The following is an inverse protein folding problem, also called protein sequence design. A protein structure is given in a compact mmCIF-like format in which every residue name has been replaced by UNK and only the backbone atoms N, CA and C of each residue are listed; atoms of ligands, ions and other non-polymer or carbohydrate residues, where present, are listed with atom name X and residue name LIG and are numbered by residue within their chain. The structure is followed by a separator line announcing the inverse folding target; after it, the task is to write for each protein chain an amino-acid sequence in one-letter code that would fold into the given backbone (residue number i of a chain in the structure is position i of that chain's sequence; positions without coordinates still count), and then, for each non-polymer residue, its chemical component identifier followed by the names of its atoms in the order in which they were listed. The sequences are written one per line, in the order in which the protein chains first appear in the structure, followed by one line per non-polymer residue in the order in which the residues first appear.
data_IF_401184281724
#
_entry.id   IF_401184281724
#
_cell.length_a   1.000
_cell.length_b   1.000
_cell.length_c   1.000
_cell.angle_alpha   90.00
_cell.angle_beta   90.00
_cell.angle_gamma   90.00
#
_symmetry.space_group_name_H-M   'P 1'
#
loop_
_entity.id
_entity.type
_entity.pdbx_description
1 polymer ?
#
# COMPACT_ATOMS: atom_id res chain seq x y z
N UNK A 1 18.61 -56.12 -0.59
CA UNK A 1 17.56 -55.41 -0.25
C UNK A 1 18.00 -54.26 0.26
N UNK A 2 17.38 -52.65 -0.64
CA UNK A 2 18.59 -51.50 -0.23
C UNK A 2 17.48 -50.98 0.84
N UNK A 3 18.02 -50.15 1.85
CA UNK A 3 17.20 -49.02 2.63
C UNK A 3 16.01 -47.94 2.09
N UNK A 4 16.00 -47.83 0.71
CA UNK A 4 14.51 -47.58 0.04
C UNK A 4 13.78 -48.31 0.20
N UNK A 5 13.91 -49.96 -0.39
CA UNK A 5 13.05 -50.93 -0.45
C UNK A 5 12.31 -51.37 1.05
N UNK A 6 13.19 -51.03 1.95
CA UNK A 6 12.33 -51.88 3.66
C UNK A 6 11.71 -50.10 3.67
N UNK A 7 11.80 -48.91 3.13
CA UNK A 7 11.55 -47.76 3.74
C UNK A 7 9.89 -48.15 3.21
N UNK A 8 9.77 -47.99 1.48
CA UNK A 8 8.66 -48.04 1.20
C UNK A 8 7.72 -48.92 0.96
N UNK A 9 8.54 -50.48 1.85
CA UNK A 9 7.35 -51.60 2.08
C UNK A 9 6.96 -51.34 3.43
N UNK A 10 7.48 -50.72 4.41
CA UNK A 10 7.30 -50.02 5.68
C UNK A 10 6.07 -49.13 5.77
N UNK A 11 6.10 -48.17 4.77
CA UNK A 11 5.06 -47.21 4.44
C UNK A 11 3.79 -47.54 3.87
N UNK A 12 4.07 -48.49 3.20
CA UNK A 12 2.48 -48.64 2.66
C UNK A 12 2.03 -50.24 3.35
N UNK A 13 2.51 -51.04 3.84
CA UNK A 13 2.20 -51.49 4.92
C UNK A 13 1.33 -50.99 6.34
N UNK A 14 1.78 -49.81 6.51
CA UNK A 14 1.28 -49.03 7.59
C UNK A 14 0.91 -47.92 6.97
N UNK A 15 0.13 -47.13 5.83
CA UNK A 15 -1.13 -46.60 5.36
C UNK A 15 -2.29 -46.89 6.09
N UNK A 16 -2.68 -45.83 5.85
CA UNK A 16 -4.56 -46.23 6.02
C UNK A 16 -5.23 -46.39 5.44
N UNK A 17 -6.13 -47.54 5.24
CA UNK A 17 -6.68 -48.05 4.66
C UNK A 17 -8.09 -47.25 4.24
N UNK A 18 -8.42 -46.01 5.01
CA UNK A 18 -9.62 -45.07 4.86
C UNK A 18 -9.23 -44.30 3.79
N UNK A 19 -9.68 -44.10 2.87
CA UNK A 19 -9.75 -43.20 1.66
C UNK A 19 -10.21 -41.74 2.28
N UNK A 20 -9.81 -41.11 2.90
CA UNK A 20 -10.01 -39.83 3.35
C UNK A 20 -10.51 -38.60 2.59
N UNK A 21 -11.47 -38.19 2.10
CA UNK A 21 -12.01 -37.22 1.32
C UNK A 21 -10.92 -36.26 1.80
N UNK A 22 -10.41 -35.33 0.47
CA UNK A 22 -9.66 -34.26 0.81
C UNK A 22 -10.19 -33.17 1.76
N UNK A 23 -10.13 -32.47 2.30
CA UNK A 23 -10.89 -31.39 3.10
C UNK A 23 -11.39 -30.64 1.61
N UNK A 24 -12.45 -30.01 1.41
CA UNK A 24 -13.17 -28.72 0.45
C UNK A 24 -12.17 -27.73 0.62
N UNK A 25 -11.25 -27.08 -0.01
CA UNK A 25 -10.71 -26.07 -0.32
C UNK A 25 -11.65 -24.78 -0.47
N UNK A 26 -12.07 -23.78 0.02
CA UNK A 26 -12.99 -23.00 -0.46
C UNK A 26 -11.97 -22.21 -1.61
N UNK A 27 -13.12 -21.87 -2.48
CA UNK A 27 -12.21 -20.67 -3.29
C UNK A 27 -11.81 -19.88 -3.11
N UNK A 28 -10.70 -18.84 -2.54
CA UNK A 28 -10.33 -17.63 -2.04
C UNK A 28 -10.97 -16.68 -3.44
N UNK A 29 -12.18 -16.47 -3.44
CA UNK A 29 -12.51 -15.26 -3.84
C UNK A 29 -11.93 -14.35 -3.53
N UNK A 30 -11.00 -13.43 -4.37
CA UNK A 30 -11.17 -12.04 -3.90
C UNK A 30 -12.57 -10.77 -4.17
N UNK A 31 -13.58 -10.92 -3.50
CA UNK A 31 -14.30 -10.44 -3.13
C UNK A 31 -14.06 -8.67 -2.58
N UNK A 32 -12.94 -8.60 -2.99
CA UNK A 32 -12.20 -7.22 -2.46
C UNK A 32 -13.65 -6.02 -2.75
N UNK A 33 -13.56 -5.27 -2.33
CA UNK A 33 -14.42 -4.10 -2.22
C UNK A 33 -13.53 -3.42 -3.21
N UNK A 34 -13.80 -2.70 -4.46
CA UNK A 34 -13.07 -1.82 -5.21
C UNK A 34 -11.92 -1.47 -4.82
N UNK A 35 -10.93 -1.67 -5.26
CA UNK A 35 -9.39 -1.01 -4.29
C UNK A 35 -9.20 -0.05 -3.89
N UNK A 36 -9.96 1.39 -4.90
CA UNK A 36 -9.79 2.95 -3.97
C UNK A 36 -10.76 2.81 -2.70
N UNK A 37 -11.71 1.95 -2.46
CA UNK A 37 -12.42 2.06 -1.30
C UNK A 37 -11.35 1.42 -0.06
N UNK A 38 -10.96 0.04 -0.68
CA UNK A 38 -10.10 -0.54 0.09
C UNK A 38 -8.79 0.16 1.00
N UNK A 39 -8.29 0.36 -0.45
CA UNK A 39 -6.86 1.73 0.07
C UNK A 39 -7.83 2.88 1.08
N UNK A 40 -8.45 3.75 0.82
CA UNK A 40 -9.21 4.64 1.55
C UNK A 40 -9.39 4.12 3.12
N UNK A 41 -10.14 2.86 3.06
CA UNK A 41 -10.24 2.21 4.37
C UNK A 41 -8.71 1.99 5.28
N UNK A 42 -8.21 1.51 4.97
CA UNK A 42 -6.49 0.90 5.32
C UNK A 42 -5.43 2.13 5.23
N UNK A 43 -6.07 3.29 4.52
CA UNK A 43 -5.28 4.52 4.84
C UNK A 43 -5.57 5.19 5.87
N UNK A 44 -7.25 5.53 6.11
CA UNK A 44 -7.39 5.97 7.51
C UNK A 44 -7.61 5.44 8.37
N UNK A 45 -7.34 3.92 8.37
CA UNK A 45 -6.79 3.04 9.86
C UNK A 45 -5.33 3.39 10.23
N UNK A 46 -4.19 4.12 9.03
CA UNK A 46 -3.44 4.42 9.26
C UNK A 46 -3.47 6.06 9.99
N UNK A 47 -4.36 6.71 9.56
CA UNK A 47 -4.43 8.07 10.25
C UNK A 47 -4.63 9.57 8.97
N UNK A 48 -4.27 8.56 7.94
CA UNK A 48 -4.02 9.19 6.53
C UNK A 48 -5.83 9.50 6.29
N UNK A 49 -5.49 10.67 5.23
CA UNK A 49 -7.19 11.23 4.66
C UNK A 49 -6.84 10.93 2.91
N UNK A 50 -7.86 10.34 2.56
CA UNK A 50 -7.96 10.33 0.63
C UNK A 50 -9.15 11.46 0.32
N UNK A 51 -8.80 12.12 -0.78
CA UNK A 51 -10.03 12.69 -1.16
C UNK A 51 -9.96 12.60 -3.20
N UNK A 52 -11.09 12.11 -3.05
CA UNK A 52 -11.30 12.12 -4.82
C UNK A 52 -11.62 13.91 -5.43
N UNK A 53 -10.48 13.94 -6.28
CA UNK A 53 -10.72 15.59 -7.01
C UNK A 53 -10.44 15.28 -8.29
N UNK A 54 -11.32 15.91 -9.13
CA UNK A 54 -11.24 15.44 -10.42
C UNK A 54 -10.15 16.80 -11.57
N UNK A 55 -10.00 17.53 -10.95
CA UNK A 55 -9.01 18.71 -11.28
C UNK A 55 -7.84 19.13 -10.39
N UNK A 56 -6.26 20.17 -11.17
CA UNK A 56 -5.71 20.29 -9.97
C UNK A 56 -6.14 21.16 -9.24
N UNK A 57 -6.92 22.00 -9.78
CA UNK A 57 -7.52 23.61 -9.09
C UNK A 57 -8.18 22.93 -7.62
N UNK A 58 -8.96 21.57 -8.26
CA UNK A 58 -9.69 21.42 -6.96
C UNK A 58 -8.68 20.21 -5.36
N UNK A 59 -7.31 19.88 -6.02
CA UNK A 59 -6.48 19.96 -5.43
C UNK A 59 -5.92 21.15 -4.63
N UNK A 60 -5.19 22.21 -5.13
CA UNK A 60 -5.39 23.75 -4.87
C UNK A 60 -6.04 24.03 -3.74
N UNK A 61 -7.34 23.91 -4.32
CA UNK A 61 -8.21 24.46 -2.86
C UNK A 61 -8.40 23.58 -1.77
N UNK A 62 -8.03 22.20 -2.12
CA UNK A 62 -7.76 21.15 -0.76
C UNK A 62 -7.01 21.09 -0.28
N UNK A 63 -5.75 21.76 -0.52
CA UNK A 63 -4.86 21.78 0.51
C UNK A 63 -5.03 23.05 0.81
N UNK A 64 -5.22 24.44 0.63
CA UNK A 64 -6.13 25.68 1.22
C UNK A 64 -6.68 25.23 2.32
N UNK A 65 -7.77 24.21 2.07
CA UNK A 65 -8.58 24.52 3.22
C UNK A 65 -7.88 23.05 4.63
N UNK A 66 -7.39 21.90 4.05
CA UNK A 66 -6.59 21.57 4.98
C UNK A 66 -5.51 21.61 5.81
N UNK A 67 -4.89 22.39 5.11
CA UNK A 67 -3.58 23.37 6.06
C UNK A 67 -3.57 25.57 5.97
N UNK A 68 -4.64 25.97 6.44
CA UNK A 68 -4.60 26.76 6.12
C UNK A 68 -3.75 28.26 6.62
N UNK A 69 -2.77 27.07 7.38
CA UNK A 69 -1.96 27.90 8.06
C UNK A 69 -0.51 27.49 7.97
N UNK A 70 -0.17 26.15 6.79
CA UNK A 70 1.04 25.97 6.09
C UNK A 70 1.68 27.66 5.51
N UNK A 71 3.19 27.41 6.31
CA UNK A 71 3.87 28.52 5.70
C UNK A 71 4.78 28.39 4.46
N UNK A 72 5.33 27.02 4.82
CA UNK A 72 6.43 26.34 4.05
C UNK A 72 5.91 25.15 3.37
N UNK A 73 5.88 25.40 2.23
CA UNK A 73 5.23 24.00 1.24
C UNK A 73 6.58 24.25 0.20
N UNK A 74 7.11 22.53 -0.06
CA UNK A 74 7.87 22.21 -0.90
C UNK A 74 6.83 21.49 -1.79
N UNK A 75 7.08 21.56 -3.23
CA UNK A 75 6.05 20.37 -4.36
C UNK A 75 7.44 19.89 -5.27
N UNK A 76 7.19 18.81 -5.29
CA UNK A 76 7.91 17.86 -6.46
C UNK A 76 7.04 17.67 -7.90
N UNK A 77 5.68 18.03 -7.60
CA UNK A 77 4.64 18.87 -9.36
C UNK A 77 5.16 19.79 -9.62
N UNK A 78 4.97 20.01 -11.33
CA UNK A 78 5.25 21.23 -11.98
C UNK A 78 4.06 21.84 -11.71
N UNK A 79 2.88 21.09 -11.83
CA UNK A 79 1.53 21.45 -11.83
C UNK A 79 1.19 22.50 -10.29
N UNK A 80 1.90 21.42 -9.22
CA UNK A 80 1.58 23.00 -8.06
C UNK A 80 3.13 23.39 -7.60
N UNK A 81 2.83 24.72 -7.51
CA UNK A 81 4.10 25.58 -7.18
C UNK A 81 4.32 25.73 -5.66
N UNK A 82 5.21 24.96 -4.81
CA UNK A 82 5.02 25.16 -3.73
C UNK A 82 6.50 26.60 -3.40
N UNK A 83 6.12 27.18 -2.19
CA UNK A 83 7.00 28.21 -2.13
C UNK A 83 9.00 28.24 -1.75
N UNK A 84 8.79 26.62 -1.37
CA UNK A 84 10.07 26.55 -0.75
C UNK A 84 10.80 25.51 -2.54
N UNK A 85 11.61 25.86 -3.02
CA UNK A 85 12.54 24.52 -3.97
C UNK A 85 12.60 23.81 -3.66
N UNK A 86 12.76 22.68 -4.00
CA UNK A 86 13.36 21.55 -3.89
C UNK A 86 14.19 20.75 -5.13
N UNK A 87 15.49 20.53 -4.58
CA UNK A 87 16.28 19.58 -5.58
C UNK A 87 16.88 17.96 -5.29
N UNK A 88 17.02 17.63 -6.19
CA UNK A 88 17.57 15.92 -5.67
C UNK A 88 18.98 16.40 -4.70
N UNK A 89 19.87 17.49 -4.54
CA UNK A 89 21.01 17.93 -4.02
C UNK A 89 20.79 18.77 -2.74
N UNK A 90 18.95 19.14 -2.45
CA UNK A 90 19.15 19.86 -1.35
C UNK A 90 19.33 19.07 0.26
N UNK A 91 20.03 19.76 0.81
CA UNK A 91 20.38 19.41 2.61
C UNK A 91 19.49 18.90 2.83
N UNK A 92 19.33 17.69 3.55
CA UNK A 92 17.99 17.60 4.30
C UNK A 92 17.76 18.40 5.73
N UNK A 93 18.64 18.74 6.26
CA UNK A 93 18.70 19.65 7.13
C UNK A 93 18.09 21.16 6.82
N UNK A 94 17.97 21.81 5.33
CA UNK A 94 17.06 22.65 5.20
C UNK A 94 15.75 22.37 5.08
N UNK A 95 15.29 21.16 5.08
CA UNK A 95 13.69 20.94 5.37
C UNK A 95 12.84 20.78 6.49
N UNK A 96 13.71 21.47 7.75
CA UNK A 96 13.38 21.21 8.90
C UNK A 96 12.18 22.17 8.97
N UNK A 97 11.72 23.23 8.38
CA UNK A 97 11.15 24.52 8.88
C UNK A 97 9.81 24.09 7.74
N UNK A 98 9.92 23.01 6.87
CA UNK A 98 8.97 22.33 6.08
C UNK A 98 7.77 22.23 6.42
N UNK A 99 6.64 22.98 6.58
CA UNK A 99 5.36 22.63 7.10
C UNK A 99 4.67 21.67 6.18
N UNK A 100 4.48 21.63 4.82
CA UNK A 100 3.89 20.79 3.57
C UNK A 100 4.79 20.77 2.83
N UNK A 101 4.52 18.98 2.52
CA UNK A 101 5.58 18.27 0.97
C UNK A 101 4.39 17.55 0.21
N UNK A 102 4.27 18.00 -0.82
CA UNK A 102 3.22 17.59 -2.10
C UNK A 102 4.23 16.87 -2.94
N UNK A 103 3.88 15.72 -3.38
CA UNK A 103 4.78 14.92 -3.57
C UNK A 103 3.78 13.90 -4.65
N UNK A 104 3.95 13.60 -5.81
CA UNK A 104 3.55 12.67 -6.43
C UNK A 104 3.53 11.08 -5.60
N UNK A 105 2.62 11.01 -5.30
CA UNK A 105 2.18 9.32 -5.12
C UNK A 105 2.18 8.02 -6.57
N UNK A 106 2.97 6.88 -5.66
CA UNK A 106 2.83 6.19 -7.12
C UNK A 106 1.97 4.78 -6.13
N UNK A 107 1.24 3.98 -6.94
CA UNK A 107 0.64 3.00 -6.04
C UNK A 107 1.05 1.46 -7.22
N UNK A 108 1.18 0.84 -6.12
CA UNK A 108 2.02 -0.89 -6.57
C UNK A 108 1.07 -1.51 -5.86
#
# INVERSE_FOLDING_TARGET
MNSRDLILSSIRKNQPNSEVKLPEIPIFNNNSEPLISEFQTQLARMGGQAFKVENIEDIKAKITELYPDAKMICSTLPEITGNKPIKPDTNPHELADVDLAIIRGQFG
#
